data_IF_357302374930
#
_entry.id   IF_357302374930
#
_cell.length_a   1.000
_cell.length_b   1.000
_cell.length_c   1.000
_cell.angle_alpha   90.00
_cell.angle_beta   90.00
_cell.angle_gamma   90.00
#
_symmetry.space_group_name_H-M   'P 1'
#
loop_
_entity.id
_entity.type
_entity.pdbx_description
1 polymer ?
#
# COMPACT_ATOMS: atom_id res chain seq x y z
N UNK A 1 -17.61 -25.89 -13.85
CA UNK A 1 -16.80 -25.97 -13.06
C UNK A 1 -15.66 -25.01 -13.77
N UNK A 2 -14.71 -24.79 -15.28
CA UNK A 2 -13.73 -24.17 -15.58
C UNK A 2 -14.16 -22.71 -15.54
N UNK A 3 -15.39 -22.57 -15.80
CA UNK A 3 -15.50 -20.83 -16.20
C UNK A 3 -15.45 -20.35 -14.52
N UNK A 4 -15.52 -20.96 -13.62
CA UNK A 4 -15.52 -20.43 -12.11
C UNK A 4 -14.10 -20.20 -11.98
N UNK A 5 -13.06 -21.79 -12.21
CA UNK A 5 -12.00 -21.54 -12.03
C UNK A 5 -11.03 -20.64 -12.58
N UNK A 6 -11.49 -20.22 -13.86
CA UNK A 6 -11.07 -19.23 -14.72
C UNK A 6 -11.37 -17.64 -14.07
N UNK A 7 -12.59 -17.76 -13.90
CA UNK A 7 -12.70 -16.24 -13.11
C UNK A 7 -11.80 -15.94 -11.90
N UNK A 8 -11.50 -16.58 -10.96
CA UNK A 8 -10.65 -16.76 -10.11
C UNK A 8 -9.45 -16.58 -9.86
N UNK A 9 -9.09 -17.04 -11.19
CA UNK A 9 -7.47 -16.79 -11.53
C UNK A 9 -7.37 -15.98 -12.64
N UNK A 10 -8.13 -15.24 -13.00
CA UNK A 10 -8.02 -14.70 -14.34
C UNK A 10 -6.83 -13.46 -14.05
N UNK A 11 -6.68 -12.57 -13.39
CA UNK A 11 -5.28 -11.70 -12.32
C UNK A 11 -4.44 -12.81 -12.58
N UNK A 12 -3.84 -14.02 -12.11
CA UNK A 12 -2.66 -14.49 -12.11
C UNK A 12 -2.02 -14.95 -13.62
N UNK A 13 -3.17 -15.03 -14.68
CA UNK A 13 -2.58 -14.66 -16.10
C UNK A 13 -2.65 -13.67 -16.36
N UNK A 14 -3.15 -12.35 -16.33
CA UNK A 14 -2.11 -11.05 -16.73
C UNK A 14 -1.33 -10.70 -16.13
N UNK A 15 -0.78 -11.70 -14.90
CA UNK A 15 0.52 -11.69 -14.54
C UNK A 15 1.65 -12.45 -15.36
N UNK A 16 1.20 -13.28 -15.66
CA UNK A 16 1.89 -14.04 -16.59
C UNK A 16 2.49 -13.55 -18.07
N UNK A 17 1.50 -13.12 -18.50
CA UNK A 17 1.16 -12.37 -19.55
C UNK A 17 1.96 -11.81 -19.79
N UNK A 18 1.79 -10.01 -18.54
CA UNK A 18 3.01 -9.04 -18.55
C UNK A 18 4.32 -9.91 -18.32
N UNK A 19 4.17 -10.72 -17.51
CA UNK A 19 5.76 -11.61 -17.46
C UNK A 19 6.35 -11.33 -18.82
N UNK A 20 5.89 -12.53 -20.02
CA UNK A 20 6.20 -12.98 -21.12
C UNK A 20 6.10 -11.59 -22.01
N UNK A 21 5.63 -10.80 -22.10
CA UNK A 21 5.66 -9.36 -22.86
C UNK A 21 7.00 -8.77 -21.99
N UNK A 22 7.20 -8.55 -21.13
CA UNK A 22 8.66 -7.56 -20.48
C UNK A 22 9.15 -8.59 -20.68
N UNK A 23 9.87 -9.99 -20.74
CA UNK A 23 10.81 -10.84 -20.75
C UNK A 23 11.37 -10.76 -22.52
N UNK A 24 10.36 -10.52 -23.16
CA UNK A 24 10.22 -10.74 -24.80
C UNK A 24 11.20 -9.70 -24.96
N UNK A 25 10.54 -8.21 -24.48
CA UNK A 25 10.91 -6.90 -25.10
C UNK A 25 12.37 -6.76 -24.35
N UNK A 26 12.52 -6.89 -22.99
CA UNK A 26 13.83 -6.80 -22.55
C UNK A 26 15.20 -7.74 -22.83
N UNK A 27 14.65 -8.31 -23.90
CA UNK A 27 15.87 -9.40 -24.05
C UNK A 27 16.39 -10.48 -23.12
N UNK A 28 15.44 -10.71 -22.22
CA UNK A 28 15.51 -11.92 -20.93
C UNK A 28 15.71 -10.79 -19.85
N UNK A 29 16.33 -9.47 -19.81
CA UNK A 29 16.83 -9.06 -18.73
C UNK A 29 15.83 -8.53 -17.55
N UNK A 30 14.88 -8.59 -17.71
CA UNK A 30 13.44 -8.33 -17.04
C UNK A 30 13.70 -9.91 -16.43
N UNK A 31 13.61 -11.21 -16.75
CA UNK A 31 13.93 -11.79 -15.55
C UNK A 31 15.21 -12.69 -14.71
N UNK A 32 16.07 -11.63 -15.22
CA UNK A 32 17.34 -11.98 -14.89
C UNK A 32 17.00 -11.96 -12.99
N UNK A 33 18.41 -12.79 -12.51
CA UNK A 33 18.13 -13.04 -11.19
C UNK A 33 17.89 -11.24 -10.71
N UNK A 34 19.31 -10.77 -10.91
CA UNK A 34 19.25 -9.23 -10.45
C UNK A 34 18.03 -8.35 -10.60
N UNK A 35 17.36 -7.99 -11.88
CA UNK A 35 16.00 -7.52 -11.57
C UNK A 35 15.13 -8.54 -10.83
N UNK A 36 14.50 -9.73 -10.73
CA UNK A 36 13.66 -10.63 -9.62
C UNK A 36 14.04 -9.87 -8.77
N UNK A 37 15.44 -9.72 -8.05
CA UNK A 37 15.66 -9.16 -6.51
C UNK A 37 14.95 -7.99 -6.77
N UNK A 38 15.20 -7.28 -7.64
CA UNK A 38 15.29 -5.58 -8.15
C UNK A 38 13.63 -5.53 -7.60
N UNK A 39 12.61 -6.07 -8.48
CA UNK A 39 11.43 -6.33 -8.49
C UNK A 39 10.65 -6.52 -7.14
N UNK A 40 11.21 -7.61 -6.53
CA UNK A 40 11.02 -8.16 -5.04
C UNK A 40 11.22 -6.81 -3.89
N UNK A 41 12.55 -6.61 -4.54
CA UNK A 41 12.42 -4.68 -3.46
C UNK A 41 11.45 -3.77 -3.70
N UNK A 42 11.15 -3.71 -4.92
CA UNK A 42 10.31 -2.45 -5.34
C UNK A 42 8.68 -3.18 -5.05
N UNK A 43 8.23 -4.28 -5.28
CA UNK A 43 6.92 -4.74 -4.34
C UNK A 43 6.61 -4.80 -3.21
N UNK A 44 8.05 -4.89 -2.66
CA UNK A 44 7.49 -4.65 -0.81
C UNK A 44 6.82 -3.62 -0.38
N UNK A 45 7.29 -2.68 -0.90
CA UNK A 45 7.00 -1.29 -0.24
C UNK A 45 5.42 -1.11 -0.49
N UNK A 46 5.08 -1.44 -1.53
CA UNK A 46 4.06 -1.52 -2.29
C UNK A 46 2.90 -2.42 -1.28
N UNK A 47 3.33 -3.51 -1.37
CA UNK A 47 2.71 -4.59 -0.50
C UNK A 47 2.41 -4.44 0.69
N UNK A 48 3.28 -4.12 1.33
CA UNK A 48 2.86 -3.48 2.51
C UNK A 48 1.64 -2.64 2.71
N UNK A 49 2.01 -1.61 2.34
CA UNK A 49 1.22 -0.34 2.52
C UNK A 49 -0.18 -0.67 1.66
N UNK A 50 -0.89 -1.50 0.76
CA UNK A 50 -1.40 -2.02 0.01
C UNK A 50 -2.07 -3.03 1.00
N UNK A 51 -1.49 -3.77 2.35
CA UNK A 51 -2.60 -4.51 3.23
C UNK A 51 -3.16 -3.22 3.84
N UNK A 52 -3.19 -2.16 4.47
CA UNK A 52 -3.59 -1.14 5.28
C UNK A 52 -4.60 -0.43 4.61
N UNK A 53 -4.71 -0.22 2.78
CA UNK A 53 -5.54 0.17 2.16
C UNK A 53 -6.42 -0.99 1.74
N UNK A 54 -6.16 -2.17 1.91
CA UNK A 54 -7.04 -3.58 1.92
C UNK A 54 -8.03 -2.73 2.79
N UNK A 55 -7.90 -3.01 4.08
CA UNK A 55 -8.86 -3.18 5.23
C UNK A 55 -9.94 -1.85 4.75
N UNK A 56 -9.10 -0.79 4.64
CA UNK A 56 -10.29 0.46 4.83
C UNK A 56 -10.90 0.61 3.16
N UNK A 57 -10.43 -0.03 2.08
CA UNK A 57 -11.08 -0.06 1.28
C UNK A 57 -12.28 -1.32 1.35
N UNK A 58 -12.48 -2.39 2.23
CA UNK A 58 -13.26 -3.57 2.42
C UNK A 58 -14.15 -2.53 3.05
N UNK A 59 -14.19 -1.92 3.90
CA UNK A 59 -15.42 -0.63 4.70
C UNK A 59 -16.19 0.10 3.52
N UNK A 60 -15.86 0.11 2.15
CA UNK A 60 -16.04 1.35 1.51
C UNK A 60 -15.59 2.45 2.02
N UNK A 61 -14.21 2.73 2.62
CA UNK A 61 -13.26 4.04 2.83
C UNK A 61 -12.40 4.01 1.35
N UNK A 62 -11.82 5.35 1.21
CA UNK A 62 -10.76 5.19 0.80
C UNK A 62 -9.58 5.76 1.77
N UNK A 63 -7.96 5.55 1.74
CA UNK A 63 -7.36 6.34 2.29
C UNK A 63 -6.13 6.85 1.56
N UNK A 64 -6.33 8.03 0.63
CA UNK A 64 -5.32 9.04 0.18
C UNK A 64 -3.97 9.43 0.64
N UNK A 65 -3.90 9.34 2.40
CA UNK A 65 -2.93 9.50 2.93
C UNK A 65 -1.95 8.84 3.01
N UNK A 66 -1.93 7.63 2.31
CA UNK A 66 -1.33 6.62 2.55
C UNK A 66 0.15 7.33 2.04
N UNK A 67 0.08 8.20 0.82
CA UNK A 67 1.40 8.36 0.46
C UNK A 67 2.15 9.30 1.37
N UNK A 68 0.99 10.33 1.82
CA UNK A 68 1.91 11.00 2.49
C UNK A 68 2.53 10.98 3.81
N UNK A 69 2.14 9.87 4.64
CA UNK A 69 2.31 9.02 5.57
C UNK A 69 3.77 8.31 5.77
N UNK A 70 3.92 7.63 4.41
CA UNK A 70 5.08 7.40 3.70
C UNK A 70 6.22 8.30 3.90
N UNK A 71 5.57 9.14 3.13
CA UNK A 71 6.76 10.52 3.02
C UNK A 71 7.07 11.31 4.09
N UNK A 72 6.08 11.62 5.36
CA UNK A 72 6.81 11.98 6.46
C UNK A 72 6.86 11.11 7.61
N UNK A 73 6.90 9.52 7.64
CA UNK A 73 7.85 8.99 8.43
C UNK A 73 8.98 8.46 7.78
N UNK A 74 9.31 8.96 6.57
CA UNK A 74 10.76 8.79 5.48
C UNK A 74 11.52 9.94 6.48
N UNK A 75 10.45 11.17 6.25
CA UNK A 75 11.28 12.01 6.64
C UNK A 75 11.33 12.35 8.59
N UNK A 76 10.36 11.86 8.91
CA UNK A 76 10.84 12.16 10.64
C UNK A 76 11.46 10.71 11.06
N UNK A 77 11.64 10.11 10.62
CA UNK A 77 12.66 8.80 10.91
C UNK A 77 14.24 9.12 10.10
N UNK A 78 14.60 9.77 9.38
CA UNK A 78 15.80 10.28 9.03
C UNK A 78 15.74 11.44 9.71
N UNK A 79 15.71 12.47 10.35
CA UNK A 79 15.52 13.43 10.97
C UNK A 79 16.11 13.11 12.02
N UNK A 80 15.19 12.39 12.82
CA UNK A 80 15.25 12.02 14.44
C UNK A 80 16.79 10.90 14.19
N UNK A 81 17.36 10.46 13.54
CA UNK A 81 18.71 9.72 13.45
C UNK A 81 19.92 10.83 13.18
N UNK A 82 19.31 12.01 12.19
CA UNK A 82 20.46 12.69 11.66
C UNK A 82 20.95 13.65 12.92
N UNK A 83 19.67 14.65 12.69
CA UNK A 83 19.29 15.80 13.38
C UNK A 83 19.36 15.68 15.01
N UNK A 84 18.70 14.49 15.15
CA UNK A 84 18.08 14.47 17.31
C UNK A 84 19.47 13.48 17.31
N UNK A 85 20.15 12.94 16.74
CA UNK A 85 20.95 11.55 16.73
C UNK A 85 20.28 10.83 17.60
N UNK A 86 19.38 10.12 17.67
CA UNK A 86 18.32 9.11 17.84
C UNK A 86 19.27 7.96 17.41
N UNK A 87 19.35 6.65 18.44
CA UNK A 87 19.40 4.99 17.77
C UNK A 87 18.40 4.80 16.74
N UNK A 88 18.93 4.13 15.62
CA UNK A 88 18.13 3.15 14.34
C UNK A 88 16.83 2.80 14.92
N UNK A 89 16.47 2.01 16.12
CA UNK A 89 15.09 1.44 16.60
C UNK A 89 14.44 2.29 17.58
N UNK A 90 14.73 3.18 18.23
CA UNK A 90 13.90 4.56 18.42
C UNK A 90 13.35 5.08 17.61
N UNK A 91 14.09 5.68 16.93
CA UNK A 91 14.25 6.39 15.28
C UNK A 91 12.35 5.92 14.79
N UNK A 92 12.65 4.46 14.56
CA UNK A 92 11.73 3.88 13.89
C UNK A 92 10.62 3.50 14.50
N UNK A 93 10.48 3.14 16.23
CA UNK A 93 9.47 3.05 16.75
C UNK A 93 8.43 4.06 16.78
N UNK A 94 9.43 5.45 16.76
CA UNK A 94 8.46 7.02 17.27
C UNK A 94 8.04 7.15 16.21
N UNK A 95 8.37 6.83 14.72
CA UNK A 95 8.25 7.16 13.27
C UNK A 95 6.61 6.19 13.22
N UNK A 96 6.60 4.97 13.45
CA UNK A 96 5.54 3.78 13.05
C UNK A 96 4.47 4.22 14.79
N UNK A 97 4.78 4.50 15.74
CA UNK A 97 3.55 5.23 16.64
C UNK A 97 2.92 6.58 15.79
N UNK A 98 3.93 7.79 15.45
CA UNK A 98 2.99 8.37 14.77
C UNK A 98 2.41 8.38 13.54
N UNK A 99 3.05 7.56 12.71
CA UNK A 99 1.96 6.44 11.74
C UNK A 99 0.78 6.11 12.19
N UNK A 100 0.76 5.60 12.86
CA UNK A 100 -0.49 4.82 13.47
C UNK A 100 -1.14 5.75 14.09
N UNK A 101 -0.92 6.89 14.83
CA UNK A 101 -1.45 7.62 15.50
C UNK A 101 -2.70 8.59 14.15
N UNK A 102 -1.44 9.21 13.29
CA UNK A 102 -2.54 9.70 12.25
C UNK A 102 -3.34 9.11 11.58
N UNK A 103 -3.27 7.52 11.46
CA UNK A 103 -4.38 6.71 11.00
C UNK A 103 -5.31 6.46 12.20
N UNK A 104 -5.23 6.77 13.14
CA UNK A 104 -6.05 7.28 14.59
C UNK A 104 -7.09 8.47 14.12
N UNK A 105 -6.08 9.57 13.85
CA UNK A 105 -6.72 11.23 13.91
C UNK A 105 -7.57 10.83 12.41
N UNK A 106 -7.33 10.26 11.23
CA UNK A 106 -8.35 10.15 9.79
C UNK A 106 -9.39 8.90 10.72
N UNK A 107 -9.30 8.43 11.14
CA UNK A 107 -10.56 6.93 11.78
C UNK A 107 -11.06 7.76 12.83
N UNK A 108 -10.76 9.37 13.40
CA UNK A 108 -11.42 10.07 14.15
C UNK A 108 -12.52 11.15 13.24
N UNK A 109 -12.25 11.64 12.50
CA UNK A 109 -12.46 12.38 11.24
C UNK A 109 -13.79 11.51 10.72
N UNK A 110 -13.43 10.28 10.06
CA UNK A 110 -14.35 9.41 9.55
C UNK A 110 -15.46 8.74 10.46
N UNK A 111 -15.06 8.62 11.63
CA UNK A 111 -16.12 7.69 12.31
C UNK A 111 -16.56 8.74 13.12
N UNK A 112 -16.10 9.60 14.14
CA UNK A 112 -16.41 10.43 14.74
C UNK A 112 -17.07 12.05 14.30
N UNK A 113 -16.94 12.03 13.65
CA UNK A 113 -17.10 14.01 12.77
C UNK A 113 -17.94 13.84 12.23
N UNK A 114 -17.71 12.38 11.24
CA UNK A 114 -18.76 12.10 10.13
C UNK A 114 -18.12 12.32 8.35
N UNK A 115 -17.20 13.04 8.37
CA UNK A 115 -16.45 13.47 7.36
C UNK A 115 -16.48 12.37 6.87
N UNK A 116 -16.82 12.53 4.95
CA UNK A 116 -16.52 11.15 3.67
C UNK A 116 -14.69 10.79 4.04
N UNK A 117 -14.62 9.76 3.99
CA UNK A 117 -13.36 9.40 3.97
C UNK A 117 -12.27 9.38 2.74
N UNK A 118 -12.51 9.88 1.76
CA UNK A 118 -12.26 10.70 0.85
C UNK A 118 -11.64 11.87 1.23
N UNK A 119 -12.74 12.75 1.36
CA UNK A 119 -12.16 14.01 1.97
C UNK A 119 -11.53 14.41 3.07
N UNK A 120 -11.54 13.79 4.04
CA UNK A 120 -10.88 13.24 5.42
C UNK A 120 -9.28 13.01 5.36
N UNK A 121 -8.98 12.06 4.41
CA UNK A 121 -7.75 11.43 4.30
C UNK A 121 -7.13 12.22 2.82
N UNK A 122 -7.86 13.09 2.62
CA UNK A 122 -7.49 14.04 1.31
C UNK A 122 -6.26 15.35 2.07
N UNK A 123 -7.36 15.68 2.82
CA UNK A 123 -7.05 16.90 3.68
C UNK A 123 -5.68 16.39 4.87
N UNK A 124 -5.73 15.12 5.72
CA UNK A 124 -4.29 14.87 6.30
C UNK A 124 -3.44 14.65 4.99
N UNK A 125 -3.41 14.04 3.69
CA UNK A 125 -2.52 13.87 2.65
C UNK A 125 -1.69 15.73 2.71
N UNK A 126 -2.50 16.51 2.48
CA UNK A 126 -2.23 17.53 2.06
C UNK A 126 -1.50 18.59 3.21
N UNK A 127 -1.93 18.27 4.80
CA UNK A 127 -1.69 18.38 6.05
C UNK A 127 0.21 17.53 6.06
N UNK A 128 -0.29 16.16 5.89
CA UNK A 128 1.57 15.73 6.01
C UNK A 128 2.38 15.98 5.05
N UNK A 129 2.02 16.23 3.68
CA UNK A 129 2.96 16.58 3.14
C UNK A 129 3.75 17.89 3.19
N UNK A 130 2.62 18.91 3.42
CA UNK A 130 2.98 19.91 4.20
C UNK A 130 4.15 19.83 5.40
N UNK A 131 3.83 18.98 6.57
CA UNK A 131 4.87 18.91 7.29
C UNK A 131 6.25 17.99 7.02
N UNK A 132 6.36 17.18 5.83
CA UNK A 132 7.14 16.76 5.50
C UNK A 132 8.09 17.62 5.02
N UNK A 133 7.93 18.52 4.46
CA UNK A 133 8.19 19.82 3.29
C UNK A 133 8.64 20.37 4.58
N UNK A 134 8.07 20.93 5.63
CA UNK A 134 8.36 22.14 6.38
C UNK A 134 9.82 21.32 7.22
N UNK A 135 9.57 20.05 7.59
CA UNK A 135 10.76 19.87 8.33
C UNK A 135 11.90 18.65 7.70
N UNK A 136 12.06 19.09 6.63
CA UNK A 136 13.15 18.48 5.25
C UNK A 136 13.49 20.07 5.08
N UNK A 137 12.94 21.23 4.69
CA UNK A 137 13.22 22.40 4.56
C UNK A 137 13.54 21.58 2.57
N UNK A 138 12.44 20.92 1.99
CA UNK A 138 12.85 20.25 0.48
C UNK A 138 14.03 20.35 -0.20
N UNK A 139 14.96 19.48 1.37
CA UNK A 139 15.99 19.18 0.80
C UNK A 139 16.39 17.65 1.29
N UNK A 140 16.81 16.57 0.57
CA UNK A 140 16.99 15.22 1.34
C UNK A 140 17.79 14.91 2.75
N UNK A 141 17.44 14.16 3.83
CA UNK A 141 18.43 14.35 4.56
C UNK A 141 18.86 12.65 4.37
N UNK A 142 20.32 12.20 4.71
CA UNK A 142 21.18 11.68 4.38
C UNK A 142 21.95 11.19 5.22
N UNK A 143 22.86 10.35 5.00
CA UNK A 143 24.05 10.44 5.99
C UNK A 143 24.01 9.60 7.50
N UNK A 144 22.36 8.79 7.60
CA UNK A 144 21.93 8.00 8.83
C UNK A 144 23.32 6.37 8.73
N UNK A 145 23.56 5.69 10.01
CA UNK A 145 23.83 4.83 9.79
C UNK A 145 23.57 3.44 8.70
N UNK A 146 24.55 3.03 8.14
CA UNK A 146 24.73 2.11 7.23
C UNK A 146 23.84 0.92 7.71
N UNK A 147 23.73 0.76 8.97
CA UNK A 147 23.06 -0.40 9.63
C UNK A 147 21.46 -0.14 9.04
N UNK A 148 21.03 0.73 9.07
CA UNK A 148 19.95 1.28 8.60
C UNK A 148 19.37 1.00 7.27
N UNK A 149 20.38 0.08 6.34
CA UNK A 149 20.06 -0.23 5.00
C UNK A 149 19.43 -2.16 5.41
N UNK A 150 19.77 -2.67 6.60
CA UNK A 150 18.93 -3.94 6.76
C UNK A 150 17.51 -4.03 6.07
N UNK A 151 16.25 -3.09 6.31
CA UNK A 151 15.30 -2.98 6.22
C UNK A 151 15.39 -2.99 4.58
N UNK A 152 15.91 -2.52 3.53
CA UNK A 152 15.44 -2.31 2.44
C UNK A 152 16.44 -2.95 1.36
N UNK A 153 18.12 -3.18 1.72
CA UNK A 153 18.97 -3.15 0.81
C UNK A 153 19.70 -4.96 1.07
N UNK A 154 19.30 -5.67 2.42
CA UNK A 154 20.09 -6.47 3.05
C UNK A 154 19.44 -7.69 2.60
N UNK A 155 19.96 -8.77 2.33
CA UNK A 155 19.45 -10.01 1.68
C UNK A 155 19.92 -11.07 2.73
N UNK A 156 18.94 -12.26 2.48
CA UNK A 156 19.31 -13.27 3.42
C UNK A 156 19.54 -14.11 1.76
N UNK A 157 20.51 -14.74 1.51
CA UNK A 157 21.19 -15.32 0.63
C UNK A 157 20.47 -14.80 -1.21
N UNK A 158 19.82 -15.40 -1.41
CA UNK A 158 18.96 -14.60 -2.52
C UNK A 158 17.82 -13.62 -2.52
N UNK A 159 17.44 -13.79 -1.55
CA UNK A 159 16.01 -13.33 -0.59
C UNK A 159 16.08 -11.73 -0.06
N UNK A 160 15.60 -10.83 -0.40
CA UNK A 160 15.66 -9.34 0.42
C UNK A 160 14.72 -9.63 1.07
N UNK A 161 15.36 -8.59 2.27
CA UNK A 161 14.40 -8.89 3.68
C UNK A 161 13.30 -8.26 3.66
N UNK A 162 13.65 -7.20 2.72
CA UNK A 162 12.25 -6.47 2.56
C UNK A 162 11.05 -7.22 1.79
N UNK A 163 11.26 -8.15 1.02
CA UNK A 163 10.34 -8.93 0.61
C UNK A 163 10.19 -9.77 1.77
N UNK A 164 11.23 -10.61 3.01
CA UNK A 164 10.72 -10.93 3.75
C UNK A 164 9.74 -10.24 4.85
N UNK A 165 9.92 -9.05 5.31
CA UNK A 165 8.97 -8.27 5.98
C UNK A 165 7.64 -8.47 5.09
N UNK A 166 7.31 -7.94 4.05
CA UNK A 166 6.43 -7.68 2.97
C UNK A 166 5.39 -9.36 3.36
N UNK A 167 5.76 -10.69 2.81
CA UNK A 167 5.03 -11.91 3.29
C UNK A 167 4.94 -12.14 4.88
N UNK A 168 5.95 -11.74 5.72
CA UNK A 168 5.43 -11.69 6.98
C UNK A 168 4.18 -10.76 7.33
N UNK A 169 4.25 -9.49 6.82
CA UNK A 169 3.16 -8.52 6.75
C UNK A 169 1.56 -9.38 6.27
N UNK A 170 1.86 -9.58 4.80
CA UNK A 170 0.39 -10.48 3.91
C UNK A 170 0.14 -11.48 4.96
N UNK A 171 0.73 -11.94 5.51
CA UNK A 171 0.63 -13.50 6.75
C UNK A 171 -0.39 -12.32 7.94
N UNK A 172 0.06 -11.52 8.35
CA UNK A 172 -0.86 -11.36 9.65
C UNK A 172 -2.01 -10.43 8.96
N UNK A 173 -1.80 -9.15 7.69
CA UNK A 173 -2.83 -9.12 7.35
C UNK A 173 -4.13 -10.14 6.35
N UNK A 174 -3.59 -10.97 5.88
CA UNK A 174 -4.58 -12.82 5.73
C UNK A 174 -5.38 -13.31 7.06
N UNK A 175 -4.72 -13.34 7.95
CA UNK A 175 -4.38 -13.78 9.69
C UNK A 175 -6.13 -12.70 9.82
N UNK A 176 -5.60 -12.00 9.75
CA UNK A 176 -6.59 -10.65 10.14
C UNK A 176 -8.04 -10.88 9.44
N UNK A 177 -7.92 -10.43 8.07
CA UNK A 177 -9.16 -10.83 7.48
C UNK A 177 -9.69 -12.12 7.80
N UNK A 178 -8.75 -13.49 7.67
CA UNK A 178 -9.76 -14.97 7.55
C UNK A 178 -10.05 -15.63 8.88
N UNK A 179 -9.12 -15.27 9.66
CA UNK A 179 -9.16 -15.91 10.82
C UNK A 179 -9.59 -15.35 12.04
N UNK A 180 -9.51 -14.27 12.22
CA UNK A 180 -10.10 -13.36 13.21
C UNK A 180 -11.65 -12.42 13.43
N UNK A 181 -12.09 -12.70 14.37
CA UNK A 181 -13.29 -11.81 14.68
C UNK A 181 -13.53 -10.17 13.90
N UNK A 182 -12.35 -9.79 13.63
CA UNK A 182 -12.18 -8.29 12.49
C UNK A 182 -12.54 -8.11 11.51
N UNK A 183 -12.21 -9.06 10.86
CA UNK A 183 -12.10 -9.62 9.40
C UNK A 183 -13.59 -9.68 9.46
N UNK A 184 -14.52 -10.23 9.87
CA UNK A 184 -16.07 -10.42 9.78
C UNK A 184 -16.52 -9.33 10.14
N UNK A 185 -16.45 -8.89 10.58
CA UNK A 185 -16.73 -7.35 10.45
C UNK A 185 -16.38 -6.35 9.97
N UNK A 186 -14.77 -6.29 9.28
CA UNK A 186 -14.91 -5.26 8.11
C UNK A 186 -15.59 -5.97 6.98
N UNK A 187 -15.67 -7.24 6.56
CA UNK A 187 -16.78 -7.29 5.46
C UNK A 187 -18.55 -7.21 5.99
N UNK A 188 -18.81 -6.81 7.05
CA UNK A 188 -20.22 -6.78 7.52
C UNK A 188 -20.28 -5.19 7.57
N UNK A 189 -19.26 -4.63 7.77
CA UNK A 189 -19.14 -3.33 7.37
C UNK A 189 -19.68 -2.48 6.21
N UNK A 190 -18.83 -3.26 5.78
CA UNK A 190 -18.48 -2.83 3.95
C UNK A 190 -19.38 -3.17 3.27
N UNK A 191 -20.45 -4.49 3.24
CA UNK A 191 -21.82 -4.98 2.91
C UNK A 191 -22.88 -4.13 3.28
N UNK A 192 -22.87 -3.67 4.28
CA UNK A 192 -24.25 -2.78 4.72
C UNK A 192 -23.86 -2.09 6.29
N UNK A 193 -23.13 -0.98 6.48
CA UNK A 193 -22.96 -0.55 7.53
C UNK A 193 -24.22 -0.31 8.84
N UNK A 194 -25.33 -0.01 8.30
CA UNK A 194 -26.33 0.08 8.92
C UNK A 194 -26.60 -1.10 9.62
N UNK A 195 -26.62 -2.06 8.98
CA UNK A 195 -27.26 -3.42 9.20
C UNK A 195 -26.22 -4.29 9.77
N UNK A 196 -24.98 -3.47 9.81
CA UNK A 196 -24.12 -4.16 11.12
C UNK A 196 -23.84 -3.27 12.68
N UNK A 197 -24.36 -2.59 12.15
CA UNK A 197 -24.72 -1.33 13.15
C UNK A 197 -25.64 -2.25 14.22
N UNK A 198 -26.83 -1.98 13.60
CA UNK A 198 -27.94 -3.08 14.23
C UNK A 198 -27.86 -4.27 14.31
N UNK A 199 -26.41 -5.08 14.24
CA UNK A 199 -26.27 -6.77 14.44
C UNK A 199 -25.48 -6.09 15.69
N UNK A 200 -24.99 -5.22 16.45
CA UNK A 200 -24.51 -4.78 17.52
C UNK A 200 -22.69 -4.50 17.23
N UNK A 201 -22.49 -4.54 16.06
CA UNK A 201 -20.61 -4.28 15.63
C UNK A 201 -20.74 -2.69 16.03
N UNK A 202 -19.80 -2.49 17.07
CA UNK A 202 -19.46 -1.11 17.29
C UNK A 202 -18.94 -0.13 16.36
N UNK A 203 -19.43 -0.14 15.06
CA UNK A 203 -18.73 0.52 13.62
C UNK A 203 -17.75 1.18 13.75
N UNK A 204 -18.24 2.64 14.89
CA UNK A 204 -17.11 3.81 15.29
C UNK A 204 -15.45 2.81 15.57
N UNK A 205 -15.87 1.57 16.45
CA UNK A 205 -14.58 1.26 16.96
C UNK A 205 -14.02 0.41 16.09
N UNK A 206 -14.55 -0.10 14.94
CA UNK A 206 -14.03 -0.72 13.78
C UNK A 206 -13.30 -0.12 12.79
N UNK A 207 -13.97 1.55 12.68
CA UNK A 207 -13.23 2.18 11.79
C UNK A 207 -11.38 3.06 12.15
N UNK A 208 -11.79 3.33 13.55
CA UNK A 208 -10.86 3.65 14.36
C UNK A 208 -9.90 2.74 14.13
N UNK A 209 -10.30 1.22 14.45
CA UNK A 209 -9.16 0.30 13.98
C UNK A 209 -8.17 0.07 12.85
N UNK A 210 -9.18 0.44 11.61
CA UNK A 210 -8.38 0.12 10.57
C UNK A 210 -7.75 1.44 9.83
N UNK A 211 -8.35 2.34 10.07
CA UNK A 211 -7.40 3.27 9.14
C UNK A 211 -6.19 3.38 10.24
N UNK A 212 -6.12 2.96 11.78
CA UNK A 212 -4.82 2.97 12.87
C UNK A 212 -3.93 1.53 11.99
N UNK A 213 -4.68 0.86 11.78
CA UNK A 213 -4.10 -0.34 11.04
C UNK A 213 -3.43 0.42 9.65
N UNK A 214 -4.15 0.98 8.70
CA UNK A 214 -4.24 1.71 7.58
C UNK A 214 -2.51 2.88 7.81
N UNK A 215 -2.23 3.58 9.03
CA UNK A 215 -1.41 4.33 9.44
C UNK A 215 -0.05 3.29 9.48
N UNK A 216 -0.55 2.11 10.30
CA UNK A 216 1.01 1.63 10.96
C UNK A 216 1.41 0.56 9.60
N UNK A 217 0.76 0.37 8.70
CA UNK A 217 1.35 -0.54 7.02
C UNK A 217 1.83 0.70 6.32
N UNK A 218 1.10 1.78 6.27
CA UNK A 218 1.46 2.46 5.82
C UNK A 218 3.42 3.12 6.04
N UNK A 219 3.33 3.42 7.35
CA UNK A 219 4.69 3.82 8.06
C UNK A 219 5.68 2.85 7.93
N UNK A 220 5.63 1.38 7.97
CA UNK A 220 5.89 0.11 7.74
C UNK A 220 6.75 0.45 6.18
N UNK A 221 5.74 0.28 5.26
CA UNK A 221 6.25 0.78 4.53
C UNK A 221 7.41 2.06 4.07
N UNK A 222 6.43 3.20 4.49
CA UNK A 222 7.43 4.51 4.63
C UNK A 222 9.43 3.99 5.08
N UNK A 223 9.26 3.07 6.20
CA UNK A 223 10.48 2.77 7.07
C UNK A 223 11.71 1.77 5.67
N UNK A 224 10.43 0.57 5.26
CA UNK A 224 11.35 -0.18 4.59
C UNK A 224 11.60 0.78 3.04
N UNK A 225 10.94 1.69 2.34
CA UNK A 225 11.12 2.73 1.59
C UNK A 225 12.32 3.63 1.92
N UNK A 226 12.69 4.32 2.86
CA UNK A 226 13.51 4.95 3.41
C UNK A 226 15.08 3.64 3.55
N UNK A 227 14.93 2.90 3.98
CA UNK A 227 16.22 1.61 3.96
C UNK A 227 16.17 1.21 2.79
N UNK A 228 15.07 1.57 1.30
CA UNK A 228 16.31 1.33 0.25
C UNK A 228 16.68 2.27 -0.23
N UNK A 229 16.03 3.55 -0.02
CA UNK A 229 16.88 5.14 -0.81
C UNK A 229 18.14 5.16 0.11
N UNK A 230 18.36 5.26 1.31
CA UNK A 230 19.08 5.52 2.12
C UNK A 230 19.09 7.44 1.80
N UNK A 231 18.22 7.85 1.84
CA UNK A 231 17.79 9.22 1.69
C UNK A 231 16.65 9.26 1.78
N UNK A 232 16.14 10.52 2.67
CA UNK A 232 14.98 10.70 2.81
C UNK A 232 14.47 12.14 1.86
N UNK A 233 13.09 11.96 1.01
CA UNK A 233 12.72 12.99 0.28
C UNK A 233 11.57 13.62 0.54
N UNK A 234 10.87 14.71 0.71
CA UNK A 234 9.66 15.33 0.85
C UNK A 234 8.74 14.61 -0.11
N UNK A 235 9.32 14.45 -1.48
CA UNK A 235 8.57 14.06 -2.29
C UNK A 235 7.79 12.68 -2.68
N UNK A 236 8.79 11.32 -1.60
CA UNK A 236 8.82 9.94 -2.33
C UNK A 236 7.66 9.69 -2.29
N UNK A 237 6.59 9.95 -1.44
CA UNK A 237 5.25 9.16 -1.65
C UNK A 237 4.60 9.53 -2.36
N UNK A 238 4.62 10.91 -3.26
CA UNK A 238 3.87 11.74 -3.98
C UNK A 238 3.23 10.67 -4.84
N UNK A 239 1.93 10.04 -4.87
CA UNK A 239 1.71 9.08 -6.44
C UNK A 239 1.50 7.90 -5.71
N UNK A 240 1.93 7.85 -5.00
CA UNK A 240 2.11 5.72 -4.15
C UNK A 240 0.83 5.65 -3.71
N UNK A 241 -0.17 6.39 -3.59
CA UNK A 241 -1.61 6.26 -2.89
C UNK A 241 -2.45 6.26 -4.14
N UNK A 242 -2.23 6.23 -5.27
CA UNK A 242 -2.77 5.56 -6.14
C UNK A 242 -2.30 4.26 -6.67
N UNK A 243 -1.39 4.13 -7.05
CA UNK A 243 -0.65 2.70 -7.23
C UNK A 243 -1.26 1.44 -6.05
N UNK A 244 -1.01 2.48 -4.79
CA UNK A 244 -1.96 1.44 -3.61
C UNK A 244 -3.13 0.99 -4.09
N UNK A 245 -3.73 1.78 -4.09
CA UNK A 245 -5.53 2.17 -4.64
C UNK A 245 -5.45 0.43 -5.68
N UNK A 246 -4.43 0.68 -7.00
CA UNK A 246 -4.60 0.05 -8.17
C UNK A 246 -4.20 -1.41 -8.02
N UNK A 247 -3.12 -1.84 -6.87
CA UNK A 247 -2.85 -3.09 -6.61
C UNK A 247 -3.99 -3.53 -5.60
N UNK A 248 -4.83 -2.60 -4.94
CA UNK A 248 -6.03 -3.26 -3.87
C UNK A 248 -7.03 -3.63 -5.22
N UNK A 249 -7.72 -2.71 -5.70
CA UNK A 249 -8.25 -2.96 -7.04
C UNK A 249 -8.23 -4.12 -8.23
N UNK A 250 -7.21 -3.67 -8.53
CA UNK A 250 -6.36 -4.79 -9.61
C UNK A 250 -6.68 -6.05 -8.54
N UNK A 251 -6.31 -6.05 -7.96
CA UNK A 251 -6.42 -7.44 -6.84
C UNK A 251 -7.93 -8.14 -6.64
N UNK A 252 -9.06 -7.83 -7.18
CA UNK A 252 -10.29 -7.75 -6.73
C UNK A 252 -11.16 -7.18 -5.12
N UNK A 253 -10.28 -6.51 -4.72
CA UNK A 253 -11.14 -5.61 -3.54
C UNK A 253 -12.00 -4.76 -4.43
N UNK A 254 -13.00 -4.89 -4.23
CA UNK A 254 -14.51 -3.60 -4.49
C UNK A 254 -14.20 -2.48 -3.75
N UNK A 255 -14.46 -1.32 -4.58
CA UNK A 255 -14.30 -0.15 -3.84
C UNK A 255 -15.82 0.05 -3.41
N UNK A 256 -16.89 -0.23 -3.90
CA UNK A 256 -17.88 -0.46 -2.87
C UNK A 256 -17.96 -1.34 -1.49
N UNK A 257 -17.14 -1.77 -1.51
CA UNK A 257 -16.61 -2.07 0.42
C UNK A 257 -17.20 -3.83 -0.03
N UNK A 258 -16.96 -4.78 1.08
CA UNK A 258 -17.36 -5.69 1.08
C UNK A 258 -17.17 -7.28 0.71
N UNK A 259 -16.46 -6.80 -0.48
CA UNK A 259 -15.60 -8.09 -1.44
C UNK A 259 -14.37 -7.52 -1.24
N UNK A 260 -13.38 -8.69 -1.14
CA UNK A 260 -12.61 -8.91 -1.33
C UNK A 260 -11.48 -9.86 -0.88
N UNK A 261 -10.04 -9.89 -1.34
CA UNK A 261 -9.30 -11.41 -0.34
C UNK A 261 -8.07 -10.69 -0.69
N UNK A 262 -6.63 -11.27 0.60
CA UNK A 262 -5.58 -11.08 0.12
C UNK A 262 -5.05 -11.60 -0.66
N UNK A 263 -4.96 -12.55 -1.07
CA UNK A 263 -4.40 -13.02 -2.07
C UNK A 263 -4.57 -12.62 -3.59
N UNK A 264 -5.69 -12.16 -3.79
CA UNK A 264 -6.06 -11.38 -5.30
C UNK A 264 -5.25 -9.96 -5.10
N UNK A 265 -4.68 -9.09 -3.73
CA UNK A 265 -3.91 -7.83 -3.15
C UNK A 265 -2.64 -8.61 -3.62
N UNK A 266 -1.92 -9.92 -3.27
CA UNK A 266 -0.73 -10.04 -3.18
C UNK A 266 -0.47 -10.10 -5.14
N UNK A 267 -1.30 -10.32 -6.11
CA UNK A 267 -1.23 -10.61 -7.22
C UNK A 267 -1.28 -9.11 -7.53
N UNK A 268 -2.41 -8.43 -7.75
CA UNK A 268 -2.05 -6.85 -7.98
C UNK A 268 -1.22 -6.08 -7.64
N UNK A 269 -0.19 -6.07 -6.56
CA UNK A 269 0.88 -5.47 -6.02
C UNK A 269 2.13 -6.12 -6.71
N UNK A 270 1.93 -7.55 -7.48
CA UNK A 270 3.24 -8.08 -8.13
C UNK A 270 2.81 -7.50 -9.69
N UNK A 271 1.85 -7.58 -10.06
CA UNK A 271 1.61 -6.59 -11.43
C UNK A 271 1.88 -5.35 -11.47
N UNK A 272 1.83 -4.54 -10.38
CA UNK A 272 1.77 -3.24 -10.43
C UNK A 272 2.83 -2.70 -10.39
N UNK A 273 3.93 -3.43 -9.30
CA UNK A 273 5.23 -3.64 -8.86
C UNK A 273 6.13 -4.51 -10.50
N UNK A 274 5.70 -5.23 -11.24
CA UNK A 274 6.57 -5.74 -12.20
C UNK A 274 6.50 -4.78 -13.23
N UNK A 275 5.24 -3.79 -13.97
CA UNK A 275 4.69 -2.92 -14.60
C UNK A 275 5.92 -1.69 -14.72
N UNK A 276 5.99 -1.23 -12.95
CA UNK A 276 6.65 -0.21 -13.72
C UNK A 276 7.92 -0.91 -13.36
N UNK A 277 8.79 -1.83 -12.84
CA UNK A 277 9.67 -2.02 -13.04
C UNK A 277 10.28 -2.45 -15.02
N UNK A 278 9.49 -2.95 -15.26
CA UNK A 278 9.23 -3.17 -16.80
C UNK A 278 9.06 -1.93 -17.93
N UNK A 279 8.90 -1.01 -17.28
CA UNK A 279 8.92 0.40 -17.87
C UNK A 279 10.10 0.78 -17.74
N UNK A 280 10.48 0.76 -16.65
CA UNK A 280 11.86 1.25 -15.85
C UNK A 280 12.80 0.84 -17.01
N UNK A 281 12.97 -0.51 -17.21
CA UNK A 281 13.93 -1.00 -17.95
C UNK A 281 13.79 -1.00 -19.41
N UNK A 282 12.51 -0.26 -19.70
CA UNK A 282 12.37 -0.34 -21.31
C UNK A 282 12.73 1.43 -21.41
N UNK A 283 13.01 1.95 -19.89
CA UNK A 283 13.70 3.47 -20.36
C UNK A 283 12.27 4.46 -20.49
N UNK A 284 11.19 3.58 -20.05
CA UNK A 284 9.99 4.79 -20.73
C UNK A 284 9.64 5.96 -19.26
N UNK A 285 9.66 6.77 -19.95
CA UNK A 285 9.88 8.20 -18.83
C UNK A 285 8.64 8.05 -17.32
N UNK A 286 9.04 8.78 -16.21
CA UNK A 286 8.14 8.83 -15.45
C UNK A 286 7.06 9.12 -15.93
N UNK A 287 6.62 9.88 -16.42
CA UNK A 287 5.58 10.73 -17.07
C UNK A 287 4.81 9.90 -17.58
N UNK A 288 4.94 8.92 -18.76
CA UNK A 288 4.46 8.37 -19.45
C UNK A 288 3.87 7.39 -18.14
N UNK A 289 4.94 6.72 -17.65
CA UNK A 289 4.60 5.64 -16.31
C UNK A 289 3.29 5.83 -15.55
N UNK A 290 3.05 7.29 -15.41
CA UNK A 290 1.97 8.39 -14.45
C UNK A 290 0.60 7.67 -15.45
N UNK A 291 0.73 8.09 -16.60
CA UNK A 291 -0.33 7.92 -18.00
C UNK A 291 -0.78 6.38 -17.82
N UNK A 292 -0.06 5.60 -18.21
CA UNK A 292 -0.08 4.13 -17.89
C UNK A 292 -0.84 3.74 -16.41
N UNK A 293 -0.12 4.03 -15.50
CA UNK A 293 -0.71 3.68 -14.65
C UNK A 293 -2.25 3.94 -14.00
N UNK A 294 -2.62 5.39 -14.26
CA UNK A 294 -3.46 5.97 -14.48
C UNK A 294 -4.85 5.16 -15.52
N UNK A 295 -4.23 4.97 -16.49
CA UNK A 295 -5.23 4.06 -17.55
C UNK A 295 -5.49 2.76 -17.00
N UNK A 296 -4.41 1.98 -16.03
CA UNK A 296 -4.66 0.90 -15.30
C UNK A 296 -5.98 0.96 -14.37
N UNK A 297 -5.43 1.99 -13.15
CA UNK A 297 -6.52 2.48 -12.37
C UNK A 297 -8.01 2.51 -12.94
N UNK A 298 -8.01 3.35 -13.76
CA UNK A 298 -9.66 3.82 -14.49
C UNK A 298 -10.03 2.46 -15.31
N UNK A 299 -9.37 1.84 -15.60
CA UNK A 299 -10.05 0.26 -16.54
C UNK A 299 -9.91 -0.44 -14.97
N UNK A 300 -9.71 -0.92 -13.80
CA UNK A 300 -9.73 -2.02 -12.76
C UNK A 300 -10.52 -1.03 -12.14
N UNK A 301 -11.37 -0.16 -11.63
CA UNK A 301 -12.39 0.51 -11.08
C UNK A 301 -13.27 0.50 -12.13
N UNK A 302 -13.33 0.68 -13.20
CA UNK A 302 -14.39 0.52 -13.94
C UNK A 302 -14.96 -0.48 -14.41
N UNK A 303 -14.10 -2.00 -14.07
CA UNK A 303 -14.55 -3.10 -14.45
C UNK A 303 -15.06 -3.45 -13.28
N UNK A 304 -15.13 -3.03 -12.08
CA UNK A 304 -15.62 -3.25 -11.16
C UNK A 304 -16.75 -3.00 -10.63
N UNK A 305 -17.11 -1.84 -11.12
CA UNK A 305 -18.99 -1.37 -11.30
C UNK A 305 -19.15 -1.83 -11.88
N UNK A 306 -19.08 -2.24 -13.09
CA UNK A 306 -19.44 -3.30 -14.23
C UNK A 306 -19.99 -4.42 -13.66
N UNK A 307 -19.06 -5.00 -13.09
CA UNK A 307 -18.68 -5.99 -12.69
C UNK A 307 -20.47 -6.12 -11.37
N UNK A 308 -20.43 -5.27 -10.38
CA UNK A 308 -21.14 -5.13 -9.13
C UNK A 308 -22.54 -4.52 -10.24
N UNK A 309 -23.14 -3.62 -10.85
CA UNK A 309 -24.15 -3.44 -11.90
C UNK A 309 -24.72 -4.54 -12.21
N UNK A 310 -23.71 -5.71 -12.87
CA UNK A 310 -24.58 -6.87 -13.20
C UNK A 310 -24.58 -8.07 -12.10
N UNK A 311 -24.48 -8.12 -10.95
CA UNK A 311 -25.02 -9.17 -9.77
C UNK A 311 -26.53 -8.10 -9.65
N UNK A 312 -26.43 -6.77 -9.27
CA UNK A 312 -27.77 -6.52 -8.85
C UNK A 312 -29.06 -6.66 -9.50
N UNK A 313 -29.02 -6.75 -10.90
CA UNK A 313 -30.11 -7.17 -11.91
C UNK A 313 -30.42 -8.86 -11.88
#
# INVERSE_FOLDING_TARGET
MMGKFFKQNAIWLVFLIEIAIFAWASDGTFISQRNIVNISRQVSYYGIASIGMTFVILIAGIDLSIGSIITLVNVVCAWLMVSVGMGMWSAVLVSLAMATLIGVLNGAMVATVGIPALIATFASQTVFEGLAYLLSGGRPIAGFDSSFALFGRWSVGAVPICAIIMVVCFAIGSFILNWSYFGRYFYAIGGNEEAAELSGIRVNRMKYLIYALSGLFAGLAGIVLLSRSMSAQSTIGKGLEFDVITCVVLGGVSVSGGVGRMSGVVAGVLIIGSLTNGMILMDVSEYAQMVVKGIVLALAVGIDCVSKRRQAV
#
